data_IF_091174421757
#
_entry.id   IF_091174421757
#
_cell.length_a   1.000
_cell.length_b   1.000
_cell.length_c   1.000
_cell.angle_alpha   90.00
_cell.angle_beta   90.00
_cell.angle_gamma   90.00
#
_symmetry.space_group_name_H-M   'P 1'
#
loop_
_entity.id
_entity.type
_entity.pdbx_description
1 polymer ?
#
# COMPACT_ATOMS: atom_id res chain seq x y z
N UNK A 1 19.46 -30.42 -9.18
CA UNK A 1 20.22 -29.88 -8.19
C UNK A 1 19.91 -28.34 -8.08
N UNK A 2 18.89 -27.86 -7.22
CA UNK A 2 18.04 -28.24 -6.03
C UNK A 2 16.92 -27.91 -5.85
N UNK A 3 16.29 -28.83 -5.24
CA UNK A 3 14.74 -28.20 -4.98
C UNK A 3 14.97 -28.27 -3.59
N UNK A 4 14.72 -26.66 -3.00
CA UNK A 4 14.93 -26.15 -2.06
C UNK A 4 12.98 -25.85 -1.45
N UNK A 5 12.56 -27.24 -1.07
CA UNK A 5 11.16 -26.74 -0.43
C UNK A 5 11.83 -26.58 0.96
N UNK A 6 11.39 -25.21 1.42
CA UNK A 6 11.85 -25.06 2.79
C UNK A 6 10.99 -25.65 3.99
N UNK A 7 11.56 -27.06 4.27
CA UNK A 7 11.28 -27.49 5.17
C UNK A 7 11.38 -26.95 6.31
N UNK A 8 10.41 -26.48 6.72
CA UNK A 8 9.83 -26.16 8.25
C UNK A 8 10.70 -26.14 9.26
N UNK A 9 11.07 -25.24 10.18
CA UNK A 9 11.73 -25.45 11.67
C UNK A 9 10.92 -26.73 12.15
N UNK A 10 9.80 -26.92 12.05
CA UNK A 10 8.82 -28.43 12.92
C UNK A 10 9.29 -29.31 12.15
N UNK A 11 8.94 -29.39 10.91
CA UNK A 11 9.06 -30.40 9.91
C UNK A 11 10.68 -31.52 10.18
N UNK A 12 11.86 -30.38 10.12
CA UNK A 12 13.02 -30.65 10.75
C UNK A 12 13.21 -31.37 12.10
N UNK A 13 12.18 -30.74 12.74
CA UNK A 13 11.79 -31.12 14.30
C UNK A 13 11.23 -32.93 14.64
N UNK A 14 10.25 -33.15 13.54
CA UNK A 14 9.86 -34.25 13.59
C UNK A 14 10.15 -35.44 12.96
N UNK A 15 11.29 -34.91 12.15
CA UNK A 15 12.41 -36.18 11.43
C UNK A 15 13.80 -36.74 12.61
N UNK A 16 13.83 -35.53 13.10
CA UNK A 16 14.98 -35.56 14.15
C UNK A 16 14.14 -36.59 15.09
N UNK A 17 12.68 -36.34 16.08
CA UNK A 17 12.59 -37.15 16.66
C UNK A 17 12.02 -38.80 15.94
N UNK A 18 11.67 -38.85 14.69
CA UNK A 18 11.56 -40.07 14.07
C UNK A 18 13.01 -40.88 14.36
N UNK A 19 14.46 -39.53 13.59
CA UNK A 19 15.82 -40.60 13.77
C UNK A 19 15.88 -41.42 15.30
N UNK A 20 15.72 -39.82 16.45
CA UNK A 20 16.02 -40.46 17.97
C UNK A 20 15.64 -41.45 18.51
N UNK A 21 14.41 -41.87 17.47
CA UNK A 21 13.38 -42.96 17.79
C UNK A 21 13.71 -44.37 17.20
N UNK A 22 14.65 -44.14 16.20
CA UNK A 22 14.86 -45.49 14.93
C UNK A 22 16.41 -45.56 15.93
N UNK A 23 17.35 -45.01 16.33
CA UNK A 23 18.29 -44.62 16.81
C UNK A 23 18.51 -45.50 18.34
N UNK A 24 17.43 -44.98 19.30
CA UNK A 24 17.03 -45.70 20.27
C UNK A 24 16.92 -46.79 20.44
N UNK A 25 16.08 -46.70 19.37
CA UNK A 25 15.46 -48.88 19.26
C UNK A 25 16.59 -49.61 18.54
N UNK A 26 17.87 -49.09 18.36
CA UNK A 26 18.64 -49.93 17.77
C UNK A 26 20.16 -49.91 18.90
N UNK A 27 20.28 -49.16 20.04
CA UNK A 27 21.29 -49.70 20.91
C UNK A 27 20.73 -50.60 22.39
N UNK A 28 21.46 -51.73 21.90
CA UNK A 28 21.31 -52.82 23.01
C UNK A 28 22.07 -52.01 24.39
N UNK A 29 21.32 -52.43 25.79
CA UNK A 29 21.37 -52.79 27.02
C UNK A 29 21.33 -51.44 28.35
N UNK A 30 20.80 -52.08 29.00
CA UNK A 30 20.79 -52.11 30.21
C UNK A 30 19.66 -50.62 31.10
N UNK A 31 18.92 -50.83 31.77
CA UNK A 31 17.41 -50.35 31.94
C UNK A 31 15.62 -50.62 30.96
N UNK A 32 15.84 -52.29 30.99
CA UNK A 32 14.58 -52.22 30.25
C UNK A 32 13.23 -51.33 30.52
N UNK A 33 13.21 -51.08 32.08
CA UNK A 33 12.03 -49.96 32.72
C UNK A 33 12.28 -48.79 32.40
N UNK A 34 13.30 -47.94 32.15
CA UNK A 34 13.84 -46.72 32.25
C UNK A 34 13.77 -46.78 30.08
N UNK A 35 13.98 -47.68 29.58
CA UNK A 35 14.01 -47.98 28.62
C UNK A 35 12.69 -47.54 28.43
N UNK A 36 11.60 -48.38 28.31
CA UNK A 36 10.24 -48.70 27.76
C UNK A 36 9.51 -47.14 28.48
N UNK A 37 10.02 -46.36 29.28
CA UNK A 37 9.14 -45.42 29.73
C UNK A 37 9.75 -44.68 28.64
N UNK A 38 10.96 -44.20 28.33
CA UNK A 38 11.66 -42.99 27.93
C UNK A 38 10.85 -43.74 26.09
N UNK A 39 11.02 -44.47 25.68
CA UNK A 39 10.45 -45.02 24.35
C UNK A 39 8.98 -44.45 24.09
N UNK A 40 8.61 -44.34 25.28
CA UNK A 40 6.82 -44.41 25.58
C UNK A 40 6.04 -42.65 25.42
N UNK A 41 7.01 -42.02 26.21
CA UNK A 41 7.45 -40.54 26.17
C UNK A 41 7.35 -39.81 24.87
N UNK A 42 8.68 -41.07 24.04
CA UNK A 42 8.80 -39.91 22.90
C UNK A 42 7.69 -40.36 21.39
N UNK A 43 7.25 -41.60 21.52
CA UNK A 43 5.91 -41.98 20.92
C UNK A 43 4.85 -40.96 21.52
N UNK A 44 4.84 -40.30 22.31
CA UNK A 44 3.79 -39.76 22.65
C UNK A 44 3.70 -38.38 22.28
N UNK A 45 4.77 -38.02 22.46
CA UNK A 45 5.18 -36.96 21.62
C UNK A 45 4.82 -36.49 20.16
N UNK A 46 5.70 -37.71 19.39
CA UNK A 46 5.80 -37.82 18.00
C UNK A 46 4.17 -37.97 17.76
N UNK A 47 3.14 -38.64 17.93
CA UNK A 47 1.90 -38.61 17.85
C UNK A 47 0.99 -37.48 18.26
N UNK A 48 1.15 -36.47 19.35
CA UNK A 48 0.44 -35.16 19.85
C UNK A 48 1.13 -34.00 18.78
N UNK A 49 2.37 -34.28 17.98
CA UNK A 49 2.94 -33.21 16.83
C UNK A 49 2.09 -33.36 15.84
N UNK A 50 1.43 -34.97 15.63
CA UNK A 50 0.52 -35.21 14.09
C UNK A 50 -0.47 -35.03 14.37
N UNK A 51 -0.79 -34.70 15.86
CA UNK A 51 -2.90 -34.53 15.95
C UNK A 51 -2.19 -33.14 15.84
N UNK A 52 -1.66 -32.27 16.26
CA UNK A 52 -1.64 -30.98 16.09
C UNK A 52 -1.59 -30.09 14.55
N UNK A 53 -0.55 -31.06 13.94
CA UNK A 53 -0.84 -30.91 12.24
C UNK A 53 -1.98 -30.93 11.43
N UNK A 54 -2.60 -32.45 12.03
CA UNK A 54 -3.86 -33.15 11.37
C UNK A 54 -4.92 -31.68 11.66
N UNK A 55 -5.12 -30.93 13.01
CA UNK A 55 -5.60 -30.02 13.53
C UNK A 55 -5.30 -28.98 12.36
N UNK A 56 -4.61 -28.11 12.84
CA UNK A 56 -3.39 -27.26 11.36
C UNK A 56 -3.97 -27.72 10.34
N UNK A 57 -4.07 -28.66 9.86
CA UNK A 57 -4.13 -28.84 8.20
C UNK A 57 -5.96 -28.68 7.89
N UNK A 58 -6.46 -29.66 9.08
CA UNK A 58 -7.97 -29.44 9.13
C UNK A 58 -8.96 -27.85 9.14
N UNK A 59 -8.04 -26.41 10.01
CA UNK A 59 -8.01 -25.18 10.46
C UNK A 59 -7.59 -24.44 9.26
N UNK A 60 -6.47 -25.04 8.19
CA UNK A 60 -5.92 -24.53 6.58
C UNK A 60 -7.14 -25.01 6.02
N UNK A 61 -7.84 -26.23 6.03
CA UNK A 61 -8.77 -26.19 4.93
C UNK A 61 -10.16 -25.69 5.50
N UNK A 62 -10.58 -25.20 6.72
CA UNK A 62 -11.63 -24.55 7.01
C UNK A 62 -11.65 -23.05 7.41
N UNK A 63 -10.62 -22.35 5.94
CA UNK A 63 -11.09 -20.87 6.33
C UNK A 63 -12.33 -20.13 6.18
N UNK A 64 -12.41 -19.84 7.24
CA UNK A 64 -14.03 -19.18 7.51
C UNK A 64 -13.83 -17.99 6.48
N UNK A 65 -15.39 -17.36 6.77
CA UNK A 65 -15.05 -15.94 5.81
C UNK A 65 -15.07 -15.13 6.06
N UNK A 66 -14.37 -14.90 7.48
CA UNK A 66 -14.04 -13.65 7.88
C UNK A 66 -12.85 -14.05 7.44
N UNK A 67 -12.07 -14.69 8.19
CA UNK A 67 -10.78 -15.09 7.77
C UNK A 67 -10.05 -15.07 6.44
N UNK A 68 -10.84 -15.41 5.10
CA UNK A 68 -11.01 -14.64 3.99
C UNK A 68 -11.30 -13.70 3.52
N UNK A 69 -12.03 -12.95 4.46
CA UNK A 69 -12.07 -11.76 4.01
C UNK A 69 -10.76 -10.74 4.44
N UNK A 70 -10.18 -11.02 5.53
CA UNK A 70 -9.01 -10.73 6.34
C UNK A 70 -7.61 -10.76 5.20
N UNK A 71 -7.84 -11.87 4.98
CA UNK A 71 -6.18 -12.28 4.02
C UNK A 71 -6.43 -11.59 2.67
N UNK A 72 -7.82 -11.74 1.80
CA UNK A 72 -8.20 -11.68 0.63
C UNK A 72 -8.64 -10.53 0.14
N UNK A 73 -9.48 -9.78 0.94
CA UNK A 73 -10.54 -8.73 1.30
C UNK A 73 -10.28 -8.08 0.34
N UNK A 74 -8.81 -7.62 0.32
CA UNK A 74 -8.35 -6.31 -0.29
C UNK A 74 -7.77 -6.70 -1.90
N UNK A 75 -7.78 -7.72 -2.10
CA UNK A 75 -6.79 -8.18 -3.25
C UNK A 75 -8.31 -8.01 -4.38
N UNK A 76 -7.94 -7.69 -5.40
CA UNK A 76 -8.53 -7.08 -6.75
C UNK A 76 -8.73 -8.24 -7.25
N UNK A 77 -8.05 -9.14 -7.71
CA UNK A 77 -8.06 -10.58 -8.13
C UNK A 77 -9.15 -11.67 -7.77
N UNK A 78 -9.54 -11.30 -6.21
CA UNK A 78 -10.21 -11.89 -5.59
C UNK A 78 -11.44 -11.29 -5.60
N UNK A 79 -11.22 -10.41 -5.52
CA UNK A 79 -12.57 -9.58 -5.78
C UNK A 79 -13.63 -10.01 -6.68
N UNK A 80 -12.78 -9.54 -7.86
CA UNK A 80 -13.53 -9.92 -9.45
C UNK A 80 -14.00 -11.44 -9.50
N UNK A 81 -12.71 -12.38 -8.83
CA UNK A 81 -13.09 -13.43 -9.17
C UNK A 81 -14.66 -13.49 -7.92
N UNK A 82 -14.71 -13.08 -7.06
CA UNK A 82 -16.07 -13.86 -6.41
C UNK A 82 -17.03 -12.75 -6.71
N UNK A 83 -16.84 -11.61 -7.44
CA UNK A 83 -17.99 -10.95 -8.40
C UNK A 83 -18.36 -11.99 -9.60
N UNK A 84 -17.50 -12.29 -10.21
CA UNK A 84 -17.84 -13.25 -11.24
C UNK A 84 -18.12 -14.49 -11.32
N UNK A 85 -18.04 -15.11 -10.04
CA UNK A 85 -18.71 -16.27 -9.67
C UNK A 85 -17.68 -17.68 -9.74
N UNK A 86 -16.07 -16.85 -10.03
CA UNK A 86 -15.36 -18.13 -10.42
C UNK A 86 -14.73 -18.82 -9.34
N UNK A 87 -15.02 -19.83 -9.04
CA UNK A 87 -15.37 -21.00 -8.00
C UNK A 87 -13.61 -21.65 -7.72
N UNK A 88 -13.24 -21.82 -9.27
CA UNK A 88 -12.04 -22.80 -9.60
C UNK A 88 -10.70 -21.78 -9.09
N UNK A 89 -11.09 -20.44 -9.56
CA UNK A 89 -9.69 -19.58 -8.84
C UNK A 89 -9.92 -18.87 -7.40
N UNK A 90 -10.55 -19.08 -6.67
CA UNK A 90 -11.32 -18.82 -5.48
C UNK A 90 -10.33 -20.19 -4.95
N UNK A 91 -11.30 -21.34 -4.97
CA UNK A 91 -10.30 -21.83 -4.63
C UNK A 91 -8.89 -22.42 -4.43
N UNK A 92 -8.14 -22.17 -5.56
CA UNK A 92 -6.81 -22.01 -5.62
C UNK A 92 -6.35 -20.57 -4.57
N UNK A 93 -6.92 -19.77 -4.59
CA UNK A 93 -6.73 -18.72 -3.17
C UNK A 93 -6.62 -19.32 -2.24
N UNK A 94 -7.65 -19.83 -1.37
CA UNK A 94 -8.40 -20.39 -0.32
C UNK A 94 -7.24 -21.44 -0.03
N UNK A 95 -6.71 -22.47 -0.71
CA UNK A 95 -5.66 -23.56 -0.76
C UNK A 95 -4.51 -23.13 -1.18
N UNK A 96 -4.37 -21.69 -1.10
CA UNK A 96 -2.80 -21.15 -1.63
C UNK A 96 -2.22 -22.10 -2.34
N UNK A 97 -2.62 -22.63 -3.21
CA UNK A 97 -2.54 -23.33 -4.91
C UNK A 97 -2.06 -22.17 -5.84
N UNK A 98 -2.93 -21.30 -5.73
CA UNK A 98 -2.52 -20.25 -7.04
C UNK A 98 -1.41 -19.56 -6.94
N UNK A 99 -0.65 -20.09 -8.50
CA UNK A 99 0.53 -19.95 -9.14
C UNK A 99 0.43 -18.26 -9.26
N UNK A 100 1.91 -17.41 -9.35
CA UNK A 100 1.99 -16.42 -9.90
C UNK A 100 1.47 -15.97 -11.28
N UNK A 101 1.79 -16.97 -12.34
CA UNK A 101 1.44 -17.06 -13.93
C UNK A 101 -0.37 -17.20 -13.85
N UNK A 102 -0.80 -17.87 -13.52
CA UNK A 102 -2.23 -18.05 -13.05
C UNK A 102 -2.82 -16.81 -12.43
N UNK A 103 -2.28 -16.46 -11.16
CA UNK A 103 -3.08 -14.93 -10.78
C UNK A 103 -2.87 -14.02 -12.39
N UNK A 104 -1.48 -13.98 -12.93
CA UNK A 104 -1.47 -12.61 -14.09
C UNK A 104 -2.33 -12.86 -15.04
N UNK A 105 -2.38 -14.25 -15.20
CA UNK A 105 -3.74 -14.58 -16.55
C UNK A 105 -5.23 -14.02 -15.68
N UNK A 106 -5.49 -14.44 -14.40
CA UNK A 106 -6.73 -13.81 -14.43
C UNK A 106 -6.82 -12.51 -14.31
N UNK A 107 -6.32 -12.16 -13.82
CA UNK A 107 -6.19 -10.48 -13.82
C UNK A 107 -5.81 -9.56 -15.19
N UNK A 108 -5.13 -10.12 -16.23
CA UNK A 108 -5.62 -9.69 -17.54
C UNK A 108 -6.94 -10.19 -18.17
N UNK A 109 -7.75 -11.34 -17.64
CA UNK A 109 -8.53 -11.91 -18.20
C UNK A 109 -9.79 -10.96 -17.68
N UNK A 110 -9.97 -10.27 -16.54
CA UNK A 110 -10.56 -9.50 -15.43
C UNK A 110 -10.30 -7.99 -15.94
N UNK A 111 -9.32 -7.56 -16.92
CA UNK A 111 -8.54 -6.07 -16.45
C UNK A 111 -8.81 -5.43 -15.23
N UNK A 112 -7.67 -6.29 -15.02
CA UNK A 112 -7.59 -5.55 -13.23
C UNK A 112 -6.07 -5.40 -13.99
N UNK A 113 -5.68 -3.91 -13.52
CA UNK A 113 -4.04 -3.32 -13.09
C UNK A 113 -3.26 -3.75 -12.23
N UNK A 114 -2.92 -4.63 -12.12
CA UNK A 114 -1.80 -5.53 -10.97
C UNK A 114 -0.80 -4.52 -10.89
N UNK A 115 -0.64 -3.38 -11.38
CA UNK A 115 0.64 -2.27 -11.45
C UNK A 115 1.42 -2.93 -11.31
N UNK A 116 3.14 -1.88 -11.89
CA UNK A 116 4.07 -2.12 -11.91
C UNK A 116 4.80 -2.94 -10.88
N UNK A 117 3.80 -2.72 -9.40
CA UNK A 117 4.12 -3.33 -8.26
C UNK A 117 4.49 -4.51 -7.66
N UNK A 118 3.63 -5.29 -8.46
CA UNK A 118 3.79 -6.89 -8.57
C UNK A 118 5.26 -7.62 -9.36
N UNK A 119 5.83 -6.82 -10.05
CA UNK A 119 6.78 -7.11 -11.03
C UNK A 119 8.37 -6.93 -10.52
N UNK A 120 8.44 -5.46 -9.97
CA UNK A 120 9.76 -5.18 -9.90
C UNK A 120 10.16 -4.64 -8.35
N UNK A 121 8.98 -4.67 -7.07
CA UNK A 121 9.56 -4.35 -5.97
C UNK A 121 10.06 -2.96 -5.78
N UNK A 122 9.06 -2.38 -4.14
CA UNK A 122 8.80 -0.78 -4.31
C UNK A 122 10.41 0.30 -4.72
N UNK A 123 11.82 -0.46 -4.53
CA UNK A 123 12.64 0.43 -4.11
C UNK A 123 13.36 0.45 -5.82
N UNK A 124 12.93 -0.16 -6.81
CA UNK A 124 13.46 -0.30 -8.00
C UNK A 124 12.27 0.78 -9.33
N UNK A 125 11.35 0.67 -8.34
CA UNK A 125 10.16 1.77 -9.33
C UNK A 125 9.83 2.96 -9.92
N UNK A 126 10.98 4.34 -8.60
CA UNK A 126 10.80 5.49 -9.23
C UNK A 126 12.25 5.97 -8.87
N UNK A 127 12.21 6.75 -9.95
CA UNK A 127 13.22 7.90 -9.70
C UNK A 127 13.87 8.36 -8.40
N UNK A 128 12.27 8.93 -7.71
CA UNK A 128 12.05 9.53 -6.52
C UNK A 128 10.98 9.52 -6.07
N UNK A 129 10.88 9.42 -4.47
CA UNK A 129 9.60 9.15 -3.75
C UNK A 129 9.53 10.12 -2.47
N UNK A 130 8.61 10.64 -2.44
CA UNK A 130 8.59 11.53 -1.00
C UNK A 130 8.18 10.91 0.21
N UNK A 131 8.59 11.55 1.41
CA UNK A 131 7.26 11.28 2.39
C UNK A 131 6.17 11.71 2.15
N UNK A 132 5.36 11.00 3.16
CA UNK A 132 3.95 10.49 2.90
C UNK A 132 3.28 11.96 3.69
N UNK A 133 2.24 12.63 3.34
CA UNK A 133 1.64 14.02 3.12
C UNK A 133 -0.16 13.37 3.56
N UNK A 134 -0.69 13.71 4.56
CA UNK A 134 -2.46 13.26 4.17
C UNK A 134 -2.52 11.82 3.54
N UNK A 135 -1.74 11.27 4.07
CA UNK A 135 -1.89 9.23 3.76
C UNK A 135 -1.21 9.47 2.12
N UNK A 136 -0.76 10.07 1.30
CA UNK A 136 0.00 10.54 0.19
C UNK A 136 1.33 10.52 -0.34
N UNK A 137 1.92 9.85 -0.71
CA UNK A 137 3.54 10.15 -1.31
C UNK A 137 3.39 10.31 -2.57
N UNK A 138 4.07 11.59 -3.06
CA UNK A 138 4.38 12.07 -4.42
C UNK A 138 5.92 10.92 -4.96
N UNK A 139 5.61 10.60 -6.43
CA UNK A 139 6.56 9.72 -6.65
C UNK A 139 6.85 10.69 -8.31
N UNK A 140 8.53 9.98 -8.78
CA UNK A 140 8.63 10.04 -9.82
C UNK A 140 8.66 9.07 -10.63
N UNK A 141 8.63 8.70 -12.37
CA UNK A 141 8.73 8.07 -13.17
C UNK A 141 9.41 8.65 -14.19
N UNK A 142 10.42 8.25 -15.05
CA UNK A 142 10.55 8.57 -16.65
C UNK A 142 10.41 10.51 -16.95
N UNK A 143 10.45 11.26 -15.98
CA UNK A 143 10.21 13.21 -15.71
C UNK A 143 8.57 13.18 -15.88
N UNK A 144 7.67 11.89 -15.08
CA UNK A 144 6.66 12.59 -14.50
C UNK A 144 6.06 12.38 -13.19
N UNK A 145 5.27 12.81 -12.92
CA UNK A 145 4.80 12.68 -11.71
C UNK A 145 3.65 12.01 -11.34
N UNK A 146 3.39 11.26 -10.05
CA UNK A 146 2.46 10.67 -9.97
C UNK A 146 2.14 10.27 -8.00
N UNK A 147 1.08 9.92 -7.53
CA UNK A 147 0.75 9.88 -6.35
C UNK A 147 0.59 8.30 -6.08
N UNK A 148 1.30 7.82 -5.20
CA UNK A 148 0.69 6.56 -4.02
C UNK A 148 -0.13 6.69 -3.17
N UNK A 149 -0.20 5.71 -2.40
CA UNK A 149 -1.29 5.79 -0.90
C UNK A 149 -0.55 5.15 -0.02
N UNK A 150 -0.47 5.11 0.65
CA UNK A 150 0.37 4.07 1.77
C UNK A 150 0.54 2.90 1.54
N UNK A 151 0.07 2.18 0.80
CA UNK A 151 0.34 0.71 0.22
C UNK A 151 1.49 0.85 -0.99
N UNK A 152 1.40 2.08 -1.48
CA UNK A 152 2.70 1.73 -2.26
C UNK A 152 2.10 1.86 -3.75
N UNK A 153 0.28 1.84 -3.68
CA UNK A 153 -0.72 1.58 -5.08
C UNK A 153 -0.51 3.19 -5.57
N UNK A 154 -0.49 2.89 -7.09
CA UNK A 154 -0.46 4.56 -7.41
C UNK A 154 -2.46 4.50 -7.67
N UNK A 155 -2.07 5.95 -6.88
CA UNK A 155 -3.80 6.77 -7.27
C UNK A 155 -4.17 7.49 -8.11
N UNK A 156 -3.10 8.70 -8.67
CA UNK A 156 -2.95 9.79 -9.84
C UNK A 156 -1.86 9.93 -10.52
N UNK A 157 -2.23 10.96 -11.67
CA UNK A 157 -1.15 10.87 -12.77
C UNK A 157 -1.35 10.38 -13.85
N UNK A 158 -0.82 10.50 -15.21
CA UNK A 158 1.00 11.43 -14.90
C UNK A 158 0.65 13.28 -14.84
N UNK A 159 1.10 13.82 -14.15
CA UNK A 159 1.31 14.83 -14.24
C UNK A 159 2.62 15.86 -14.23
N UNK A 160 2.80 16.87 -14.95
CA UNK A 160 4.13 17.30 -15.26
C UNK A 160 4.63 17.49 -13.60
N UNK A 161 3.80 17.96 -12.71
CA UNK A 161 4.53 18.36 -11.30
C UNK A 161 3.21 18.17 -10.35
N UNK A 162 3.73 17.21 -9.38
CA UNK A 162 2.64 17.50 -8.06
C UNK A 162 3.00 18.13 -6.97
N UNK A 163 2.84 18.94 -6.24
CA UNK A 163 2.77 19.27 -4.75
C UNK A 163 2.12 18.17 -3.86
N UNK A 164 2.53 18.78 -2.47
CA UNK A 164 2.05 17.69 -1.40
C UNK A 164 0.80 18.22 -1.26
N UNK A 165 0.10 16.88 -1.03
CA UNK A 165 -1.26 17.36 -0.09
C UNK A 165 -1.16 18.62 0.90
N UNK A 166 -2.21 19.31 1.00
CA UNK A 166 -2.54 19.98 2.19
C UNK A 166 -3.74 20.77 2.58
N UNK A 167 -4.28 20.38 3.73
CA UNK A 167 -5.76 20.64 3.73
C UNK A 167 -6.97 19.95 2.76
N UNK A 168 -6.71 18.90 2.13
CA UNK A 168 -7.15 18.20 1.54
C UNK A 168 -7.23 18.35 -0.05
N UNK A 169 -6.16 18.87 -0.72
CA UNK A 169 -5.51 19.37 -1.55
C UNK A 169 -4.38 19.59 -2.04
N UNK A 170 -4.08 18.95 -3.52
CA UNK A 170 -2.75 18.79 -4.17
C UNK A 170 -2.91 19.85 -5.40
N UNK A 171 -1.28 20.92 -5.19
CA UNK A 171 -1.59 21.59 -6.79
C UNK A 171 -1.08 20.26 -7.66
N UNK A 172 -1.55 20.92 -9.03
CA UNK A 172 -0.22 19.66 -10.32
C UNK A 172 -0.11 20.02 -10.87
N UNK A 173 0.62 20.50 -12.22
CA UNK A 173 0.88 21.33 -13.31
C UNK A 173 0.42 19.91 -14.52
N UNK A 174 -0.35 20.18 -15.51
CA UNK A 174 -0.69 19.55 -16.13
C UNK A 174 -0.91 20.78 -17.86
N UNK A 175 -0.15 20.38 -18.72
CA UNK A 175 -0.33 20.90 -19.87
C UNK A 175 0.51 22.36 -19.80
N UNK A 176 1.30 22.90 -19.62
CA UNK A 176 1.87 24.18 -18.97
C UNK A 176 0.67 25.06 -17.78
N UNK A 177 -0.34 24.59 -17.63
CA UNK A 177 -1.25 25.05 -16.30
C UNK A 177 -1.03 24.33 -15.37
N UNK A 178 -1.30 24.96 -13.83
CA UNK A 178 -1.69 24.47 -12.72
C UNK A 178 -3.17 24.63 -12.87
N UNK A 179 -3.53 23.39 -11.61
CA UNK A 179 -5.03 23.19 -11.27
C UNK A 179 -4.66 22.46 -9.46
N UNK A 180 -5.38 22.42 -8.93
CA UNK A 180 -5.66 21.75 -7.36
C UNK A 180 -6.57 20.54 -7.99
N UNK A 181 -5.98 19.76 -6.93
CA UNK A 181 -6.50 18.41 -6.73
C UNK A 181 -7.24 17.81 -5.73
N UNK A 182 -8.19 17.36 -5.41
CA UNK A 182 -8.50 16.59 -4.47
C UNK A 182 -7.95 15.24 -4.07
N UNK A 183 -8.10 14.58 -2.92
CA UNK A 183 -7.65 13.10 -2.57
C UNK A 183 -8.33 12.21 -3.20
N UNK A 184 -9.33 12.46 -3.96
CA UNK A 184 -9.55 11.65 -4.78
C UNK A 184 -9.21 11.28 -6.55
N UNK A 185 -8.34 12.55 -6.18
CA UNK A 185 -7.36 13.02 -7.99
C UNK A 185 -8.54 13.86 -8.93
N UNK A 186 -9.50 14.26 -8.26
CA UNK A 186 -10.64 15.02 -9.24
C UNK A 186 -10.15 16.78 -8.89
N UNK A 187 -9.68 17.46 -10.35
CA UNK A 187 -9.76 18.24 -10.41
C UNK A 187 -10.76 19.47 -9.69
N UNK A 188 -10.71 20.28 -9.03
CA UNK A 188 -11.47 21.19 -8.03
C UNK A 188 -11.20 22.32 -8.73
N UNK A 189 -9.82 23.37 -8.49
CA UNK A 189 -9.74 24.46 -9.02
C UNK A 189 -8.84 24.62 -10.23
N UNK A 190 -9.02 25.60 -11.36
CA UNK A 190 -7.89 25.78 -11.87
C UNK A 190 -8.74 26.47 -13.18
N UNK A 191 -8.06 26.38 -14.67
CA UNK A 191 -6.53 26.72 -14.47
C UNK A 191 -6.33 28.00 -14.21
N UNK A 192 -4.84 28.12 -13.80
CA UNK A 192 -3.79 28.98 -13.27
C UNK A 192 -2.56 29.09 -13.29
N UNK A 193 -1.83 30.75 -13.71
CA UNK A 193 -0.77 30.61 -13.91
C UNK A 193 0.50 30.34 -12.97
N UNK A 194 0.13 30.49 -12.16
CA UNK A 194 1.39 29.82 -11.18
C UNK A 194 0.20 29.45 -9.63
N UNK A 195 0.79 28.25 -8.81
CA UNK A 195 -0.76 28.32 -7.40
C UNK A 195 0.70 27.78 -6.15
N UNK A 196 0.46 27.96 -5.10
CA UNK A 196 0.64 27.10 -4.03
C UNK A 196 0.12 26.13 -2.98
N UNK A 197 0.56 25.55 -2.23
CA UNK A 197 -0.02 24.82 -1.07
C UNK A 197 -1.59 25.53 -0.87
N UNK A 198 -2.43 25.20 -0.23
CA UNK A 198 -3.04 25.40 0.96
C UNK A 198 -2.83 25.72 2.50
N UNK A 199 -3.25 26.91 2.93
CA UNK A 199 -2.14 27.13 4.46
C UNK A 199 -3.12 28.28 5.10
N UNK A 200 -3.79 28.08 6.25
CA UNK A 200 -4.71 28.32 6.71
C UNK A 200 -6.00 28.53 6.13
N UNK A 201 -6.82 27.61 5.39
CA UNK A 201 -7.50 27.71 4.47
C UNK A 201 -7.49 28.63 3.06
N UNK A 202 -6.63 28.87 2.93
CA UNK A 202 -6.07 30.03 1.73
C UNK A 202 -5.04 29.24 0.90
N UNK A 203 -4.72 29.42 -0.35
CA UNK A 203 -3.81 28.97 -1.53
C UNK A 203 -4.27 30.33 -2.18
N UNK A 204 -2.25 30.79 -1.92
CA UNK A 204 -1.98 31.74 -3.32
C UNK A 204 -1.67 31.52 -4.99
N UNK A 205 -2.80 32.05 -5.61
CA UNK A 205 -2.79 31.29 -7.06
C UNK A 205 -2.53 32.76 -7.70
N UNK A 206 -1.67 32.75 -9.19
CA UNK A 206 -1.51 34.02 -9.95
C UNK A 206 -2.11 33.17 -11.17
N UNK A 207 -2.91 34.15 -12.03
CA UNK A 207 -3.64 34.73 -12.59
C UNK A 207 -3.99 36.01 -13.96
N UNK A 208 -3.27 35.95 -15.10
CA UNK A 208 -3.25 37.21 -16.10
C UNK A 208 -2.55 38.01 -15.15
N UNK A 209 -1.48 37.73 -14.76
CA UNK A 209 -0.04 38.42 -14.51
C UNK A 209 -0.23 38.71 -12.89
N UNK A 210 -1.73 38.55 -12.29
CA UNK A 210 -2.37 39.22 -10.71
C UNK A 210 -2.07 38.54 -10.00
N UNK A 211 -1.87 38.21 -8.89
CA UNK A 211 -1.62 37.49 -7.83
C UNK A 211 -3.13 37.44 -6.70
N UNK A 212 -3.46 36.48 -6.39
CA UNK A 212 -4.87 36.57 -5.09
C UNK A 212 -4.79 35.16 -4.69
N UNK A 213 -5.45 35.47 -3.80
CA UNK A 213 -6.26 33.80 -2.62
C UNK A 213 -6.97 33.39 -3.88
N UNK A 214 -6.89 31.72 -3.49
CA UNK A 214 -8.40 30.99 -3.12
C UNK A 214 -8.60 30.70 -1.74
N UNK A 215 -10.14 30.34 -1.43
CA UNK A 215 -10.31 29.49 -0.35
C UNK A 215 -10.66 27.99 -0.68
N UNK A 216 -10.90 27.05 0.63
CA UNK A 216 -11.13 26.16 0.42
C UNK A 216 -12.59 25.34 -0.38
N UNK A 217 -13.57 26.23 -0.70
CA UNK A 217 -13.99 26.29 -1.57
C UNK A 217 -14.37 26.58 -3.38
N UNK A 218 -12.90 27.24 -3.75
CA UNK A 218 -12.70 27.81 -4.62
C UNK A 218 -13.24 29.20 -4.93
N UNK A 219 -13.12 29.62 -4.09
CA UNK A 219 -13.50 31.26 -4.42
C UNK A 219 -12.50 32.51 -4.36
N UNK A 220 -12.62 32.81 -5.03
CA UNK A 220 -11.55 33.94 -4.92
C UNK A 220 -11.06 34.79 -4.33
N UNK A 221 -10.65 34.81 -3.57
CA UNK A 221 -10.21 36.25 -2.24
C UNK A 221 -8.81 37.03 -2.71
N UNK A 222 -8.97 38.45 -2.44
CA UNK A 222 -8.04 39.47 -1.88
C UNK A 222 -7.38 39.19 -3.36
N UNK A 223 -7.92 40.18 -4.17
CA UNK A 223 -7.17 40.25 -5.54
C UNK A 223 -6.83 41.28 -6.13
N UNK A 224 -5.65 41.47 -7.21
CA UNK A 224 -4.76 42.43 -7.69
C UNK A 224 -3.74 42.73 -7.07
N UNK A 225 -2.79 42.41 -7.01
CA UNK A 225 -1.31 42.16 -6.69
C UNK A 225 -0.25 41.79 -7.04
N UNK A 226 0.55 42.56 -6.74
CA UNK A 226 1.63 42.14 -7.50
C UNK A 226 2.04 40.78 -6.92
N UNK A 227 2.42 40.59 -5.73
CA UNK A 227 2.71 39.68 -5.16
C UNK A 227 2.31 39.58 -3.83
N UNK A 228 1.74 38.26 -3.44
CA UNK A 228 1.81 37.89 -2.11
C UNK A 228 2.24 36.80 -1.42
N UNK A 229 2.22 36.49 -0.21
CA UNK A 229 3.18 35.73 0.66
C UNK A 229 1.79 34.26 0.87
N UNK A 230 1.80 33.17 1.41
CA UNK A 230 1.00 32.16 1.92
C UNK A 230 0.98 33.07 3.10
N UNK A 231 -0.55 33.02 3.91
CA UNK A 231 -0.52 32.89 5.25
C UNK A 231 -0.33 32.41 6.06
N UNK A 232 -0.03 32.79 7.21
CA UNK A 232 0.79 32.22 8.47
C UNK A 232 0.42 33.22 9.64
N UNK A 233 0.18 32.80 10.31
CA UNK A 233 -0.20 33.51 12.01
C UNK A 233 -1.30 34.13 11.73
N UNK A 234 -2.30 33.96 10.59
CA UNK A 234 -3.48 34.49 10.16
C UNK A 234 -3.05 35.76 9.19
N UNK A 235 -2.09 36.13 8.94
CA UNK A 235 -1.74 37.29 8.33
C UNK A 235 -0.97 36.88 6.81
N UNK A 236 -0.95 37.53 5.78
CA UNK A 236 0.11 37.48 4.61
C UNK A 236 0.72 38.82 4.23
N UNK A 237 1.93 39.20 3.83
CA UNK A 237 2.10 39.72 3.04
C UNK A 237 1.63 40.49 1.75
N UNK A 238 1.68 41.64 1.50
CA UNK A 238 0.88 41.50 0.15
C UNK A 238 1.72 42.65 -0.56
N UNK A 239 2.12 43.00 -1.59
CA UNK A 239 2.47 43.79 -2.66
C UNK A 239 1.65 44.20 -3.71
N UNK A 240 1.20 45.24 -3.34
CA UNK A 240 0.68 46.29 -4.44
C UNK A 240 1.18 47.80 -4.88
N UNK A 241 1.32 48.00 -6.14
CA UNK A 241 1.78 49.48 -6.89
C UNK A 241 3.59 49.67 -6.32
N UNK A 242 4.12 48.86 -6.09
CA UNK A 242 5.80 48.97 -5.22
C UNK A 242 5.19 48.60 -4.04
N UNK A 243 4.43 48.72 -3.42
CA UNK A 243 4.07 48.91 -1.55
C UNK A 243 3.99 47.56 -1.05
N UNK A 244 4.71 47.15 0.20
CA UNK A 244 4.37 45.92 0.88
C UNK A 244 3.13 46.07 2.05
N UNK A 245 2.43 45.58 2.35
CA UNK A 245 0.86 45.45 3.09
C UNK A 245 1.37 43.92 3.81
N UNK A 246 0.79 44.06 5.00
CA UNK A 246 -0.15 42.87 5.73
C UNK A 246 -1.63 43.07 5.11
N UNK A 247 -2.38 42.16 5.00
CA UNK A 247 -3.29 41.85 5.19
C UNK A 247 -4.16 40.02 6.29
N UNK A 248 -5.25 40.29 6.90
CA UNK A 248 -5.91 39.50 7.74
C UNK A 248 -6.56 37.73 6.68
N UNK A 249 -7.08 37.39 7.44
CA UNK A 249 -8.29 36.42 6.53
C UNK A 249 -9.42 37.29 6.20
N UNK A 250 -9.34 38.65 6.93
CA UNK A 250 -10.79 39.49 6.37
C UNK A 250 -10.26 40.10 5.30
N UNK A 251 -9.50 40.12 5.10
CA UNK A 251 -9.07 41.44 3.93
C UNK A 251 -8.13 42.72 4.27
#
# INVERSE_FOLDING_TARGET
MSNNSRETVFERHYEKLGQQISEYARTESIDSDNFFAKLKALKGQQAKIAEIFEKQKQEEEKFSEERRHELFGNDLVYQKAKELGNNQLLEKFHTRSLTEDEYQEAAEQFGVDLGIDYYYGLESRYDYVSAFSEGFARVTKDGKWFVINEKGQKCFGPYDYIDAFSEGFASVKKDGKYFFINTKGEICFGPYDEVYTFSEGFAKVKKNEEWFFINTKGEECFKGYDYVSDFSEGFAKVKKDGKWFFINTKG
#
